data_IF_119282633633
#
_entry.id   IF_119282633633
#
_cell.length_a   1.000
_cell.length_b   1.000
_cell.length_c   1.000
_cell.angle_alpha   90.00
_cell.angle_beta   90.00
_cell.angle_gamma   90.00
#
_symmetry.space_group_name_H-M   'P 1'
#
loop_
_entity.id
_entity.type
_entity.pdbx_description
1 polymer ?
#
# COMPACT_ATOMS: atom_id res chain seq x y z
N UNK A 1 1.85 -19.59 -12.33
CA UNK A 1 2.65 -18.61 -11.74
C UNK A 1 2.25 -18.07 -10.16
N UNK A 2 3.06 -18.06 -9.19
CA UNK A 2 2.75 -17.75 -7.81
C UNK A 2 3.34 -16.78 -8.12
N UNK A 3 2.84 -16.18 -6.30
CA UNK A 3 3.50 -14.88 -5.66
C UNK A 3 5.03 -15.08 -5.38
N UNK A 4 5.54 -16.64 -5.08
CA UNK A 4 6.69 -16.88 -4.87
C UNK A 4 7.40 -16.73 -6.11
N UNK A 5 7.03 -17.23 -7.05
CA UNK A 5 7.99 -16.93 -8.58
C UNK A 5 8.43 -15.26 -8.74
N UNK A 6 7.27 -14.44 -8.54
CA UNK A 6 7.10 -12.82 -8.77
C UNK A 6 8.51 -12.54 -7.26
N UNK A 7 8.15 -13.05 -6.19
CA UNK A 7 9.11 -12.43 -5.03
C UNK A 7 10.48 -13.20 -5.03
N UNK A 8 10.88 -13.76 -6.26
CA UNK A 8 12.34 -14.67 -6.74
C UNK A 8 12.66 -14.28 -7.91
N UNK A 9 11.28 -13.08 -8.34
CA UNK A 9 12.39 -12.26 -9.76
C UNK A 9 12.95 -11.30 -9.43
N UNK A 10 14.64 -11.63 -10.22
CA UNK A 10 15.46 -10.61 -10.02
C UNK A 10 15.08 -9.48 -10.47
N UNK A 11 14.17 -9.26 -12.05
CA UNK A 11 13.93 -7.96 -12.59
C UNK A 11 13.25 -7.06 -11.50
N UNK A 12 11.87 -7.64 -11.27
CA UNK A 12 11.25 -6.91 -10.01
C UNK A 12 12.13 -6.20 -8.90
N UNK A 13 12.67 -7.45 -7.93
CA UNK A 13 13.93 -7.05 -6.98
C UNK A 13 14.70 -5.89 -7.40
N UNK A 14 15.33 -6.18 -8.56
CA UNK A 14 15.81 -4.58 -9.18
C UNK A 14 15.25 -3.29 -8.95
N UNK A 15 14.26 -3.62 -9.94
CA UNK A 15 13.03 -2.41 -9.82
C UNK A 15 12.81 -1.77 -8.50
N UNK A 16 12.45 -2.50 -7.82
CA UNK A 16 12.16 -2.47 -6.28
C UNK A 16 13.07 -1.77 -5.60
N UNK A 17 14.53 -2.17 -5.62
CA UNK A 17 15.58 -1.67 -5.09
C UNK A 17 15.93 -0.61 -5.77
N UNK A 18 16.06 -0.26 -7.05
CA UNK A 18 16.05 1.42 -7.77
C UNK A 18 15.14 2.58 -7.31
N UNK A 19 13.51 2.10 -7.03
CA UNK A 19 12.63 2.74 -6.78
C UNK A 19 12.78 3.09 -5.61
N UNK A 20 13.27 2.29 -4.61
CA UNK A 20 13.71 3.04 -3.70
C UNK A 20 14.55 3.43 -2.94
N UNK A 21 15.65 3.54 -3.43
CA UNK A 21 16.93 4.37 -3.79
C UNK A 21 16.38 5.55 -4.27
N UNK A 22 15.44 5.94 -5.69
CA UNK A 22 15.26 7.19 -6.34
C UNK A 22 14.41 7.64 -5.04
N UNK A 23 13.53 7.00 -4.10
CA UNK A 23 12.33 7.45 -3.23
C UNK A 23 13.37 8.36 -2.28
N UNK A 24 14.88 7.48 -1.22
CA UNK A 24 15.35 7.95 -0.32
C UNK A 24 16.07 9.17 -0.91
N UNK A 25 16.70 9.43 -2.27
CA UNK A 25 17.33 10.74 -2.54
C UNK A 25 16.16 12.33 -2.77
N UNK A 26 15.08 11.53 -2.88
CA UNK A 26 13.68 12.59 -3.07
C UNK A 26 13.42 12.94 -1.81
N UNK A 27 13.81 11.98 -0.74
CA UNK A 27 13.43 12.49 0.86
C UNK A 27 12.04 11.91 1.32
N UNK A 28 11.53 10.69 0.20
CA UNK A 28 10.37 9.72 0.90
C UNK A 28 11.18 8.76 2.02
N UNK A 29 10.28 8.56 2.60
CA UNK A 29 9.88 7.45 3.54
C UNK A 29 10.82 5.99 2.77
N UNK A 30 10.84 4.71 3.76
CA UNK A 30 11.21 3.77 3.06
C UNK A 30 10.25 2.74 1.82
N UNK A 31 10.03 2.68 0.82
CA UNK A 31 9.56 1.46 0.10
C UNK A 31 10.42 0.44 -0.68
N UNK A 32 11.05 -0.07 0.23
CA UNK A 32 11.28 -1.27 0.13
C UNK A 32 10.74 -2.74 0.20
N UNK A 33 11.62 -3.71 -0.48
CA UNK A 33 10.71 -4.99 -0.27
C UNK A 33 9.83 -5.63 1.23
N UNK A 34 10.43 -4.67 1.98
CA UNK A 34 9.40 -5.64 3.38
C UNK A 34 8.16 -4.84 3.47
N UNK A 35 8.45 -3.51 3.11
CA UNK A 35 7.07 -2.94 2.64
C UNK A 35 6.40 -3.18 1.57
N UNK A 36 6.78 -3.73 0.13
CA UNK A 36 6.34 -4.51 -0.90
C UNK A 36 5.48 -6.13 -0.64
N UNK A 37 6.14 -6.77 0.72
CA UNK A 37 5.84 -7.80 1.40
C UNK A 37 4.18 -7.35 2.03
N UNK A 38 4.72 -6.67 2.84
CA UNK A 38 3.78 -6.21 3.87
C UNK A 38 2.47 -6.03 2.76
N UNK A 39 2.35 -5.06 2.36
CA UNK A 39 0.83 -4.80 1.26
C UNK A 39 0.56 -6.09 0.74
N UNK A 40 1.48 -6.90 -0.12
CA UNK A 40 1.21 -8.27 -0.28
C UNK A 40 0.31 -9.39 0.53
N UNK A 41 0.73 -9.42 1.90
CA UNK A 41 -0.20 -9.79 3.15
C UNK A 41 -1.02 -9.33 3.65
N UNK A 42 -0.81 -8.05 3.89
CA UNK A 42 -2.39 -7.59 3.89
C UNK A 42 -3.25 -7.71 3.12
N UNK A 43 -3.21 -7.19 1.92
CA UNK A 43 -4.04 -7.35 0.85
C UNK A 43 -4.84 -9.09 0.70
N UNK A 44 -3.64 -9.92 0.88
CA UNK A 44 -3.83 -11.70 1.13
C UNK A 44 -5.09 -11.83 1.84
N UNK A 45 -4.74 -11.29 3.51
CA UNK A 45 -5.65 -11.33 4.37
C UNK A 45 -6.78 -10.73 4.23
N UNK A 46 -6.95 -9.25 4.03
CA UNK A 46 -8.22 -8.63 3.85
C UNK A 46 -8.99 -9.90 2.60
N UNK A 47 -8.85 -9.90 1.55
CA UNK A 47 -9.67 -10.72 1.09
C UNK A 47 -9.76 -12.33 1.43
N UNK A 48 -8.78 -12.57 2.09
CA UNK A 48 -9.20 -14.01 2.63
C UNK A 48 -10.25 -13.84 3.64
N UNK A 49 -10.16 -12.64 4.54
CA UNK A 49 -11.22 -12.65 5.39
C UNK A 49 -12.65 -12.42 5.30
N UNK A 50 -12.83 -11.85 4.22
CA UNK A 50 -13.51 -11.30 3.31
C UNK A 50 -14.13 -12.82 2.42
N UNK A 51 -13.99 -14.12 2.26
CA UNK A 51 -14.14 -14.79 1.71
C UNK A 51 -13.62 -15.52 0.09
N UNK A 52 -13.22 -14.53 -0.40
CA UNK A 52 -12.66 -14.31 -1.55
C UNK A 52 -11.97 -15.53 -1.94
N UNK A 53 -11.87 -16.08 -3.33
CA UNK A 53 -10.98 -17.31 -3.93
C UNK A 53 -9.62 -17.32 -3.36
N UNK A 54 -8.81 -18.52 -3.66
CA UNK A 54 -7.30 -18.37 -3.50
C UNK A 54 -6.86 -17.92 -4.91
N UNK A 55 -7.30 -18.00 -5.37
CA UNK A 55 -6.87 -17.47 -7.36
C UNK A 55 -6.87 -15.80 -7.05
N UNK A 56 -7.87 -15.40 -6.69
CA UNK A 56 -7.93 -14.01 -6.05
C UNK A 56 -6.77 -13.50 -5.13
N UNK A 57 -7.01 -14.04 -4.17
CA UNK A 57 -6.13 -14.13 -2.81
C UNK A 57 -4.45 -14.01 -3.17
N UNK A 58 -4.09 -15.13 -4.33
CA UNK A 58 -2.93 -14.70 -5.07
C UNK A 58 -2.49 -13.64 -6.05
N UNK A 59 -3.43 -13.54 -7.12
CA UNK A 59 -3.27 -12.26 -7.79
C UNK A 59 -3.09 -11.01 -6.82
N UNK A 60 -4.03 -10.55 -5.82
CA UNK A 60 -3.87 -10.09 -4.57
C UNK A 60 -1.83 -9.32 -4.08
N UNK A 61 -1.54 -10.85 -3.66
CA UNK A 61 -0.13 -10.66 -3.35
C UNK A 61 1.04 -10.59 -4.18
N UNK A 62 0.79 -11.19 -5.87
CA UNK A 62 1.10 -10.76 -6.55
C UNK A 62 1.70 -9.12 -6.85
N UNK A 63 0.10 -8.79 -6.98
CA UNK A 63 0.00 -6.77 -7.64
C UNK A 63 0.50 -6.03 -6.33
N UNK A 64 0.08 -6.67 -5.13
CA UNK A 64 0.65 -6.05 -4.32
C UNK A 64 2.38 -5.70 -3.67
N UNK A 65 2.59 -6.84 -4.13
CA UNK A 65 4.24 -7.14 -3.92
C UNK A 65 4.90 -6.11 -5.23
N UNK A 66 4.32 -5.79 -6.32
CA UNK A 66 4.77 -5.00 -7.53
C UNK A 66 4.12 -3.90 -7.37
N UNK A 67 3.61 -3.22 -6.62
CA UNK A 67 2.66 -2.10 -6.98
C UNK A 67 3.76 -0.78 -7.04
N UNK A 68 4.57 -1.14 -6.32
CA UNK A 68 5.71 -0.02 -6.26
C UNK A 68 7.09 0.18 -7.04
N UNK A 69 7.13 -0.92 -8.33
CA UNK A 69 8.13 -1.13 -9.10
C UNK A 69 8.37 0.21 -9.99
N UNK A 70 7.27 1.14 -9.95
CA UNK A 70 7.39 2.19 -10.86
C UNK A 70 8.12 3.41 -10.44
N UNK A 71 8.18 3.40 -9.32
CA UNK A 71 9.43 4.54 -8.68
C UNK A 71 10.61 4.14 -9.26
N UNK A 72 11.02 3.00 -10.11
CA UNK A 72 12.45 2.62 -10.51
C UNK A 72 12.73 4.03 -11.41
N UNK A 73 11.29 4.22 -12.54
CA UNK A 73 11.69 4.91 -13.30
C UNK A 73 11.08 6.64 -12.81
N UNK A 74 9.99 7.02 -12.04
CA UNK A 74 9.77 8.13 -11.49
C UNK A 74 8.67 8.11 -10.60
N UNK A 75 8.63 9.03 -9.29
CA UNK A 75 7.69 8.88 -8.72
C UNK A 75 6.25 9.40 -9.01
N UNK A 76 6.63 10.58 -9.73
CA UNK A 76 5.08 10.87 -10.39
C UNK A 76 4.60 9.85 -11.72
N UNK A 77 3.47 10.06 -11.38
CA UNK A 77 2.82 8.67 -12.00
C UNK A 77 3.14 7.43 -11.96
N UNK A 78 3.70 7.00 -10.82
CA UNK A 78 4.61 5.76 -10.48
C UNK A 78 3.90 3.99 -10.67
N UNK A 79 2.33 4.23 -10.18
CA UNK A 79 1.34 3.51 -10.38
C UNK A 79 0.88 3.00 -12.00
N UNK A 80 1.06 4.01 -12.56
CA UNK A 80 0.76 3.52 -14.04
C UNK A 80 2.04 3.36 -14.72
N UNK A 81 3.49 3.80 -14.53
CA UNK A 81 4.29 2.84 -15.07
C UNK A 81 4.86 1.65 -14.26
N UNK A 82 4.47 1.42 -13.33
CA UNK A 82 4.48 0.37 -12.29
C UNK A 82 3.44 -0.89 -12.72
N UNK A 83 2.11 -0.41 -13.53
CA UNK A 83 1.44 -1.52 -14.21
C UNK A 83 1.84 -1.65 -15.76
N UNK A 84 2.99 -0.66 -16.63
CA UNK A 84 3.24 -0.66 -17.45
C UNK A 84 4.37 -1.52 -17.35
N UNK A 85 5.36 -1.58 -16.39
CA UNK A 85 6.48 -2.42 -15.96
C UNK A 85 5.45 -4.20 -15.60
N UNK A 86 4.70 -3.88 -14.87
CA UNK A 86 4.39 -4.99 -14.58
C UNK A 86 3.56 -6.57 -15.54
N UNK A 87 2.97 -5.74 -16.72
CA UNK A 87 2.48 -6.05 -17.94
C UNK A 87 3.55 -6.66 -18.53
N UNK A 88 4.79 -5.95 -19.23
CA UNK A 88 5.70 -7.15 -19.96
C UNK A 88 6.45 -7.92 -19.03
N UNK A 89 6.71 -7.96 -17.58
CA UNK A 89 7.26 -8.86 -16.64
C UNK A 89 6.58 -9.75 -16.85
N UNK A 90 4.93 -10.05 -16.89
CA UNK A 90 3.91 -11.05 -16.89
C UNK A 90 3.63 -11.44 -17.92
N UNK A 91 4.31 -11.01 -19.29
CA UNK A 91 4.24 -11.96 -20.45
C UNK A 91 4.98 -13.00 -20.54
N UNK A 92 5.85 -12.90 -19.72
CA UNK A 92 7.25 -14.13 -19.35
C UNK A 92 6.58 -15.39 -18.85
N UNK A 93 5.51 -15.10 -18.00
CA UNK A 93 4.58 -16.50 -17.32
C UNK A 93 3.51 -16.58 -18.23
N UNK A 94 3.40 -17.90 -17.55
CA UNK A 94 2.35 -18.73 -18.03
C UNK A 94 0.91 -18.39 -17.04
N UNK A 95 0.60 -16.99 -17.38
CA UNK A 95 -0.74 -16.43 -16.85
C UNK A 95 -1.57 -15.75 -17.53
N UNK A 96 -3.33 -16.01 -17.15
CA UNK A 96 -4.41 -15.73 -18.33
C UNK A 96 -3.76 -14.47 -18.58
N UNK A 97 -4.77 -13.97 -20.38
CA UNK A 97 -4.85 -12.22 -20.37
C UNK A 97 -5.79 -11.96 -19.04
N UNK A 98 -6.72 -12.36 -18.68
CA UNK A 98 -7.79 -11.64 -17.38
C UNK A 98 -7.03 -11.64 -16.50
N UNK A 99 -6.48 -12.38 -15.99
CA UNK A 99 -5.45 -12.38 -14.77
C UNK A 99 -4.61 -11.21 -14.72
N UNK A 100 -3.55 -10.77 -15.91
CA UNK A 100 -2.37 -10.28 -16.40
C UNK A 100 -3.27 -9.06 -15.89
N UNK A 101 -4.11 -8.77 -16.78
CA UNK A 101 -5.22 -7.21 -16.73
C UNK A 101 -5.36 -7.02 -14.95
N UNK A 102 -6.18 -7.91 -14.65
CA UNK A 102 -6.67 -7.60 -13.23
C UNK A 102 -5.29 -7.26 -12.35
N UNK A 103 -3.82 -7.93 -12.67
CA UNK A 103 -2.84 -7.62 -11.75
C UNK A 103 -2.41 -6.09 -11.82
N UNK A 104 -2.29 -5.85 -13.12
CA UNK A 104 -1.92 -4.55 -13.45
C UNK A 104 -2.81 -3.76 -13.67
N UNK A 105 -4.37 -3.44 -13.64
CA UNK A 105 -5.29 -2.55 -13.07
C UNK A 105 -4.96 -2.19 -11.95
N UNK A 106 -4.82 -3.07 -11.11
CA UNK A 106 -4.65 -2.86 -9.42
C UNK A 106 -3.39 -2.23 -9.08
N UNK A 107 -2.28 -2.58 -9.85
CA UNK A 107 -1.18 -1.76 -9.66
C UNK A 107 -0.98 -0.50 -10.07
N UNK A 108 -1.55 0.06 -11.61
CA UNK A 108 -2.11 1.31 -11.96
C UNK A 108 -2.81 2.33 -11.02
N UNK A 109 -4.03 1.54 -10.15
CA UNK A 109 -4.81 2.58 -9.63
C UNK A 109 -4.52 2.31 -8.06
N UNK A 110 -3.40 2.27 -7.69
CA UNK A 110 -3.51 1.90 -6.01
C UNK A 110 -2.79 3.32 -5.35
N UNK A 111 -2.56 4.72 -6.54
CA UNK A 111 -1.92 5.94 -6.07
C UNK A 111 -2.87 6.79 -5.72
N UNK A 112 -2.98 7.47 -4.77
CA UNK A 112 -4.21 8.67 -4.15
C UNK A 112 -4.35 9.37 -4.91
N UNK A 113 -3.50 10.19 -5.93
CA UNK A 113 -3.61 11.34 -6.68
C UNK A 113 -3.89 11.09 -7.83
N UNK A 114 -3.96 9.94 -8.50
CA UNK A 114 -4.65 9.26 -9.54
C UNK A 114 -4.87 8.29 -9.90
N UNK A 115 -5.63 7.19 -9.12
CA UNK A 115 -6.00 6.01 -9.18
C UNK A 115 -7.12 5.99 -8.02
N UNK A 116 -7.98 4.78 -7.92
CA UNK A 116 -8.91 4.41 -7.11
C UNK A 116 -9.52 2.67 -7.14
N UNK A 117 -10.26 2.35 -6.03
CA UNK A 117 -10.45 0.75 -5.89
C UNK A 117 -11.24 0.51 -7.30
N UNK A 118 -11.22 -0.04 -8.18
CA UNK A 118 -11.54 -0.71 -9.27
C UNK A 118 -12.21 -2.54 -9.28
N UNK A 119 -11.73 -2.45 -8.73
CA UNK A 119 -12.10 -3.86 -8.39
C UNK A 119 -11.63 -4.65 -6.60
N UNK A 120 -12.10 -5.80 -6.12
CA UNK A 120 -11.48 -6.53 -5.19
C UNK A 120 -10.01 -6.14 -4.71
N UNK A 121 -9.04 -6.42 -5.66
CA UNK A 121 -8.09 -6.94 -5.59
C UNK A 121 -7.41 -4.98 -5.13
N UNK A 122 -7.73 -4.73 -6.41
CA UNK A 122 -7.01 -3.28 -5.95
C UNK A 122 -7.88 -2.88 -4.74
N UNK A 123 -8.84 -2.73 -4.49
CA UNK A 123 -9.35 -2.03 -2.98
C UNK A 123 -8.48 -2.88 -1.77
N UNK A 124 -8.10 -4.10 -1.63
CA UNK A 124 -7.34 -4.82 -0.71
C UNK A 124 -5.69 -4.81 -0.96
N UNK A 125 -5.13 -4.05 -2.36
CA UNK A 125 -4.08 -3.29 -2.14
C UNK A 125 -3.64 -1.53 -1.56
N UNK A 126 -4.80 -1.34 -2.23
CA UNK A 126 -4.96 0.40 -1.50
C UNK A 126 -4.89 0.37 0.16
N UNK A 127 -5.97 -0.31 0.59
CA UNK A 127 -6.22 -0.51 2.07
C UNK A 127 -4.42 -0.87 3.03
N UNK A 128 -3.52 -2.20 2.14
CA UNK A 128 -2.66 -2.47 2.78
C UNK A 128 -1.71 -1.49 2.52
N UNK A 129 -1.45 -0.91 1.83
CA UNK A 129 -0.51 -0.07 1.19
C UNK A 129 -0.33 1.55 2.00
N UNK A 130 -2.07 1.65 1.91
CA UNK A 130 -2.07 2.99 2.84
C UNK A 130 -2.24 2.98 4.09
N UNK A 131 -2.03 1.85 4.42
CA UNK A 131 -2.16 2.14 6.12
C UNK A 131 -1.32 1.07 6.60
N UNK A 132 -0.58 1.65 6.20
CA UNK A 132 1.20 1.04 6.21
C UNK A 132 1.91 2.22 6.60
N UNK A 133 1.31 2.80 7.85
CA UNK A 133 2.06 4.16 8.67
C UNK A 133 3.50 4.17 9.52
N UNK A 134 3.80 3.14 9.68
CA UNK A 134 5.28 2.83 10.27
C UNK A 134 5.96 3.82 11.08
N UNK A 135 6.66 3.61 12.07
CA UNK A 135 7.54 4.89 12.44
C UNK A 135 8.72 4.17 11.95
N UNK A 136 8.83 2.92 11.90
CA UNK A 136 10.33 2.28 11.16
C UNK A 136 10.14 2.47 9.70
N UNK A 137 9.25 3.19 8.70
CA UNK A 137 9.60 3.73 7.02
C UNK A 137 10.01 4.36 7.09
N UNK A 138 10.18 5.42 8.38
CA UNK A 138 11.27 6.60 8.17
C UNK A 138 12.63 6.45 8.39
N UNK A 139 13.49 6.70 7.26
CA UNK A 139 15.04 6.05 7.12
C UNK A 139 15.80 7.11 8.17
N UNK A 140 16.76 6.28 8.33
CA UNK A 140 17.84 6.66 9.38
C UNK A 140 18.40 7.88 8.91
N UNK A 141 18.06 8.96 9.37
CA UNK A 141 18.43 10.28 9.35
C UNK A 141 18.27 11.48 10.65
N UNK A 142 19.27 12.09 10.66
CA UNK A 142 19.38 13.24 12.03
C UNK A 142 18.00 13.87 12.38
N UNK A 143 16.93 13.75 13.12
CA UNK A 143 15.43 14.44 13.08
C UNK A 143 15.78 15.71 13.29
N UNK A 144 16.30 16.52 13.24
CA UNK A 144 16.65 18.17 12.95
C UNK A 144 16.40 17.97 11.03
N UNK A 145 16.67 16.92 10.46
CA UNK A 145 16.78 17.07 9.18
C UNK A 145 15.51 16.05 8.41
N UNK A 146 14.16 16.15 9.56
CA UNK A 146 12.77 15.35 8.79
C UNK A 146 12.38 16.61 8.49
N UNK A 147 11.64 16.27 7.09
CA UNK A 147 10.48 17.23 6.71
C UNK A 147 9.18 16.78 7.25
N UNK A 148 8.01 17.44 6.67
CA UNK A 148 6.82 16.72 7.18
C UNK A 148 6.30 15.83 7.47
N UNK A 149 6.96 15.13 6.49
CA UNK A 149 6.36 13.77 5.53
C UNK A 149 7.22 12.30 6.54
N UNK A 150 8.17 12.73 6.94
CA UNK A 150 9.12 12.13 8.51
C UNK A 150 8.79 12.43 9.32
N UNK A 151 8.39 13.86 10.05
CA UNK A 151 7.52 13.98 11.65
C UNK A 151 6.31 13.13 11.39
N UNK A 152 5.21 13.24 10.20
CA UNK A 152 4.19 12.65 10.58
C UNK A 152 4.29 10.89 11.02
N UNK A 153 5.21 10.28 9.94
CA UNK A 153 5.33 8.97 10.00
C UNK A 153 5.77 8.35 11.18
N UNK A 154 7.08 9.56 11.68
CA UNK A 154 7.70 8.85 12.47
C UNK A 154 6.66 9.64 14.36
N UNK A 155 5.81 10.18 13.75
CA UNK A 155 5.37 10.50 15.02
C UNK A 155 4.53 8.77 15.23
N UNK A 156 3.95 8.39 14.67
CA UNK A 156 3.27 6.86 14.72
C UNK A 156 3.76 5.99 15.41
N UNK A 157 3.45 5.92 16.94
CA UNK A 157 3.59 4.87 18.13
C UNK A 157 3.71 3.10 17.59
N UNK A 158 2.41 3.09 17.22
CA UNK A 158 1.72 2.16 17.40
C UNK A 158 0.21 2.26 15.95
N UNK A 159 0.46 1.08 15.49
CA UNK A 159 -0.50 1.06 14.67
C UNK A 159 -1.42 -0.39 14.18
N UNK A 160 -2.47 -0.54 14.83
CA UNK A 160 -3.42 -1.64 14.36
C UNK A 160 -4.29 -1.61 13.09
N UNK A 161 -4.41 -2.43 12.28
CA UNK A 161 -5.50 -3.23 11.23
C UNK A 161 -6.29 -4.47 11.73
N UNK A 162 -7.66 -3.96 12.26
CA UNK A 162 -8.52 -5.42 12.63
C UNK A 162 -9.52 -5.68 11.64
N UNK A 163 -9.69 -6.21 11.03
CA UNK A 163 -11.19 -6.80 10.08
C UNK A 163 -12.01 -7.61 11.11
N UNK A 164 -13.02 -6.66 10.98
CA UNK A 164 -14.56 -7.92 11.67
C UNK A 164 -15.22 -8.10 10.69
N UNK A 165 -15.25 -9.27 9.81
CA UNK A 165 -16.26 -9.39 8.98
C UNK A 165 -17.46 -9.62 9.07
N UNK A 166 -17.99 -9.94 10.56
CA UNK A 166 -19.35 -10.40 10.92
C UNK A 166 -20.13 -8.68 10.66
N UNK A 167 -19.53 -7.66 11.16
CA UNK A 167 -19.96 -6.48 11.10
C UNK A 167 -19.33 -5.42 9.81
N UNK A 168 -19.07 -6.11 8.76
CA UNK A 168 -18.38 -6.14 7.83
C UNK A 168 -17.78 -4.26 8.19
N UNK A 169 -16.47 -4.42 8.82
CA UNK A 169 -15.83 -2.88 9.27
C UNK A 169 -14.06 -3.39 9.19
N UNK A 170 -13.35 -2.55 8.63
CA UNK A 170 -11.77 -2.18 8.74
C UNK A 170 -11.79 -1.35 9.37
N UNK A 171 -10.61 -1.40 10.61
CA UNK A 171 -10.56 -0.25 11.50
C UNK A 171 -9.19 -0.08 11.50
N UNK A 172 -8.38 0.92 11.07
CA UNK A 172 -7.33 1.35 11.49
C UNK A 172 -6.95 2.01 12.51
N UNK A 173 -6.58 1.67 13.64
CA UNK A 173 -6.13 2.35 15.10
C UNK A 173 -5.02 2.99 15.02
N UNK A 174 -5.15 3.92 15.27
CA UNK A 174 -3.40 4.66 15.24
C UNK A 174 -3.16 5.22 16.57
N UNK A 175 -1.96 4.96 16.91
CA UNK A 175 -1.45 6.03 18.15
C UNK A 175 -0.07 6.81 17.65
N UNK A 176 -0.66 8.11 17.94
CA UNK A 176 0.22 9.18 17.26
C UNK A 176 0.72 10.02 18.75
N UNK A 177 2.04 10.37 18.36
CA UNK A 177 2.84 11.25 19.99
C UNK A 177 3.18 12.29 19.25
N UNK A 178 1.93 12.96 19.90
CA UNK A 178 1.44 14.45 19.97
C UNK A 178 2.32 15.90 20.26
N UNK A 179 3.46 15.87 20.82
CA UNK A 179 4.92 15.90 20.77
C UNK A 179 5.49 16.16 19.89
N UNK A 180 5.44 15.00 18.44
CA UNK A 180 6.27 14.94 17.49
C UNK A 180 5.62 15.72 16.56
N UNK A 181 4.13 15.78 16.65
CA UNK A 181 3.15 15.89 15.39
C UNK A 181 1.70 16.24 15.77
N UNK A 182 1.56 17.05 15.61
CA UNK A 182 0.21 17.82 15.87
C UNK A 182 -1.20 17.15 14.97
N UNK A 183 -2.14 16.45 15.75
CA UNK A 183 -3.26 15.87 15.09
C UNK A 183 -3.96 16.38 13.58
N UNK A 184 -3.50 17.68 13.35
CA UNK A 184 -3.62 18.79 12.23
C UNK A 184 -2.98 18.54 11.45
N UNK A 185 -1.49 18.39 11.45
CA UNK A 185 -0.33 18.19 11.14
C UNK A 185 -0.59 16.62 10.22
N UNK A 186 -0.98 15.80 11.04
CA UNK A 186 -1.15 14.37 10.75
C UNK A 186 -2.24 14.13 9.23
N UNK A 187 -3.37 14.75 9.86
CA UNK A 187 -4.63 14.70 8.74
C UNK A 187 -4.25 15.55 7.74
N UNK A 188 -3.94 16.86 7.88
CA UNK A 188 -3.43 17.42 6.38
C UNK A 188 -2.19 16.60 5.44
N UNK A 189 -1.46 15.36 5.85
CA UNK A 189 -0.58 14.89 5.12
C UNK A 189 -1.67 13.37 4.69
N UNK A 190 -2.38 12.87 5.60
CA UNK A 190 -2.73 11.65 5.39
C UNK A 190 -4.11 11.56 4.94
N UNK A 191 -4.96 12.78 5.39
CA UNK A 191 -6.64 12.21 4.72
C UNK A 191 -6.93 12.01 3.51
N UNK A 192 -6.58 11.98 2.37
CA UNK A 192 -6.77 11.44 1.84
C UNK A 192 -6.80 10.00 1.31
N UNK A 193 -5.31 10.03 1.68
CA UNK A 193 -5.09 8.25 1.91
C UNK A 193 -6.30 7.44 2.80
N UNK A 194 -6.80 7.99 3.69
CA UNK A 194 -7.57 7.60 4.51
C UNK A 194 -9.13 8.06 3.64
N UNK A 195 -8.95 8.78 3.28
CA UNK A 195 -10.29 8.92 2.30
C UNK A 195 -10.28 7.27 1.09
N UNK A 196 -9.29 7.45 0.96
CA UNK A 196 -8.96 6.01 -0.57
C UNK A 196 -9.38 4.87 0.32
N UNK A 197 -8.71 4.90 1.45
CA UNK A 197 -9.37 3.81 1.71
C UNK A 197 -10.64 3.04 2.16
N UNK A 198 -11.45 4.32 2.76
CA UNK A 198 -13.05 4.47 2.67
C UNK A 198 -13.37 4.12 1.22
N UNK A 199 -12.96 4.59 0.34
CA UNK A 199 -13.71 3.91 -0.94
C UNK A 199 -12.88 2.62 -1.72
N UNK A 200 -11.90 2.07 -1.02
CA UNK A 200 -11.59 1.03 -0.91
C UNK A 200 -12.79 0.14 -0.05
N UNK A 201 -12.76 0.37 1.08
CA UNK A 201 -13.69 -0.54 1.49
C UNK A 201 -15.22 -0.88 1.44
N UNK A 202 -15.56 0.25 1.03
CA UNK A 202 -16.79 0.40 -0.04
C UNK A 202 -16.89 -0.76 -0.80
N UNK A 203 -15.94 -0.60 -1.94
CA UNK A 203 -16.32 -1.72 -2.82
C UNK A 203 -15.93 -2.95 -2.51
N UNK A 204 -15.38 -3.70 -1.24
CA UNK A 204 -15.28 -4.72 -0.39
C UNK A 204 -16.38 -5.12 0.44
N UNK A 205 -17.60 -3.96 0.01
CA UNK A 205 -18.86 -4.19 0.74
C UNK A 205 -18.70 -3.60 2.60
N UNK A 206 -17.69 -3.37 2.79
CA UNK A 206 -17.38 -2.78 3.97
C UNK A 206 -17.15 -1.73 4.41
N UNK A 207 -17.21 -0.99 5.86
CA UNK A 207 -17.28 0.39 6.42
C UNK A 207 -15.79 0.54 6.56
N UNK A 208 -14.91 1.78 6.66
CA UNK A 208 -13.68 1.78 7.01
C UNK A 208 -13.80 2.64 8.15
N UNK A 209 -13.32 2.45 9.15
CA UNK A 209 -12.92 3.13 10.28
C UNK A 209 -11.78 3.68 10.81
N UNK A 210 -11.26 4.98 11.13
CA UNK A 210 -9.71 5.37 11.78
C UNK A 210 -10.49 6.09 12.97
N UNK A 211 -9.61 5.52 13.89
CA UNK A 211 -9.16 5.58 15.08
C UNK A 211 -7.88 6.27 15.57
N UNK A 212 -8.07 7.65 16.30
CA UNK A 212 -6.41 7.77 16.32
C UNK A 212 -6.62 8.59 17.81
N UNK A 213 -5.72 8.10 18.71
CA UNK A 213 -5.33 8.12 20.02
C UNK A 213 -6.87 8.12 20.88
N UNK A 214 -7.57 7.15 20.33
CA UNK A 214 -8.76 6.62 21.42
C UNK A 214 -9.85 7.44 20.24
N UNK A 215 -9.52 8.46 20.18
CA UNK A 215 -10.54 9.13 19.17
C UNK A 215 -11.14 8.68 17.85
N UNK A 216 -12.68 8.30 17.54
CA UNK A 216 -12.72 8.51 16.48
C UNK A 216 -13.03 9.65 15.25
N UNK A 217 -11.91 9.67 14.00
CA UNK A 217 -11.79 10.15 13.05
C UNK A 217 -13.05 9.89 12.23
N UNK A 218 -12.69 8.76 11.57
CA UNK A 218 -13.80 8.12 10.74
C UNK A 218 -14.92 7.09 10.73
#
# INVERSE_FOLDING_TARGET
>A
MTYKDIKHNKEVNELLKKGNQNLGLLGYTDHSQDHCVRVAETAAHILKKFGYSEHDIELARIAGYMHDIGNAINRNRHAEYGGLLANEILKQYDLSIPDRITIVSAISNHDESTGGAVDPISAAIIIGDKTDVRRSRVREKPKATFDIHDRVNYAVTDQTLKINTEKKVISLNLQIDTDICSMYEYFEIFLQRMLMCRGAADMLGATFKLTANGAKVL
#
